data_IF_549158731637
#
_entry.id   IF_549158731637
#
_cell.length_a   1.000
_cell.length_b   1.000
_cell.length_c   1.000
_cell.angle_alpha   90.00
_cell.angle_beta   90.00
_cell.angle_gamma   90.00
#
_symmetry.space_group_name_H-M   'P 1'
#
loop_
_entity.id
_entity.type
_entity.pdbx_description
1 polymer ?
#
# COMPACT_ATOMS: atom_id res chain seq x y z
N UNK A 1 21.27 -3.41 -46.94
CA UNK A 1 21.51 -2.40 -46.50
C UNK A 1 20.18 -2.28 -45.44
N UNK A 2 18.97 -2.46 -46.37
CA UNK A 2 17.32 -2.21 -45.87
C UNK A 2 17.17 -3.09 -44.87
N UNK A 3 17.10 -4.19 -45.09
CA UNK A 3 17.09 -5.20 -44.11
C UNK A 3 17.81 -5.17 -42.57
N UNK A 4 18.76 -4.68 -42.82
CA UNK A 4 19.63 -4.62 -41.65
C UNK A 4 18.70 -3.40 -40.57
N UNK A 5 18.43 -2.07 -41.37
CA UNK A 5 18.05 -1.19 -40.72
C UNK A 5 16.14 -1.27 -40.52
N UNK A 6 15.36 -2.08 -40.98
CA UNK A 6 14.20 -2.78 -40.26
C UNK A 6 14.19 -3.72 -39.37
N UNK A 7 15.44 -4.63 -39.24
CA UNK A 7 16.00 -5.21 -37.99
C UNK A 7 16.06 -4.63 -37.45
N UNK A 8 16.78 -3.34 -37.18
CA UNK A 8 17.25 -2.33 -35.87
C UNK A 8 15.74 -1.72 -35.92
N UNK A 9 15.28 -1.71 -36.62
CA UNK A 9 13.92 -0.63 -35.70
C UNK A 9 13.07 -1.77 -35.69
N UNK A 10 12.69 -2.73 -35.81
CA UNK A 10 12.06 -3.34 -35.24
C UNK A 10 12.52 -3.96 -33.61
N UNK A 11 13.72 -3.89 -33.46
CA UNK A 11 13.98 -4.30 -31.81
C UNK A 11 13.74 -3.17 -31.34
N UNK A 12 14.18 -2.07 -31.81
CA UNK A 12 13.86 -0.74 -30.97
C UNK A 12 12.32 -0.22 -30.65
N UNK A 13 11.41 -0.71 -31.52
CA UNK A 13 10.00 -0.41 -31.26
C UNK A 13 10.18 -1.55 -30.35
N UNK A 14 10.15 -2.88 -30.20
CA UNK A 14 9.84 -4.08 -29.37
C UNK A 14 10.23 -3.32 -27.81
N UNK A 15 11.52 -2.62 -27.32
CA UNK A 15 11.95 -2.36 -26.54
C UNK A 15 11.29 -0.98 -26.03
N UNK A 16 10.70 -0.19 -27.06
CA UNK A 16 9.82 0.91 -26.69
C UNK A 16 8.27 0.50 -26.02
N UNK A 17 8.01 -0.41 -26.99
CA UNK A 17 6.73 -0.96 -26.76
C UNK A 17 6.75 -1.86 -25.31
N UNK A 18 7.61 -2.33 -24.69
CA UNK A 18 7.69 -3.12 -23.34
C UNK A 18 8.07 -2.26 -22.53
N UNK A 19 8.82 -1.26 -22.51
CA UNK A 19 9.46 -0.08 -21.72
C UNK A 19 7.88 0.28 -21.20
N UNK A 20 7.28 1.06 -21.98
CA UNK A 20 5.58 1.38 -22.46
C UNK A 20 4.72 0.76 -21.62
N UNK A 21 4.79 -0.59 -21.68
CA UNK A 21 3.75 -1.36 -20.95
C UNK A 21 4.13 -1.38 -19.86
N UNK A 22 5.47 -1.72 -19.41
CA UNK A 22 5.77 -2.06 -18.19
C UNK A 22 5.57 -0.45 -17.27
N UNK A 23 5.68 0.66 -17.92
CA UNK A 23 5.59 2.16 -17.07
C UNK A 23 3.93 1.87 -16.86
N UNK A 24 3.14 1.66 -17.66
CA UNK A 24 1.75 1.44 -17.98
C UNK A 24 1.39 0.35 -16.59
N UNK A 25 1.86 -0.92 -16.73
CA UNK A 25 1.58 -1.67 -15.47
C UNK A 25 2.33 -1.22 -13.97
N UNK A 26 2.91 -0.57 -13.95
CA UNK A 26 3.54 0.44 -12.58
C UNK A 26 2.73 1.34 -12.42
N UNK A 27 1.92 1.91 -12.99
CA UNK A 27 0.63 2.95 -12.72
C UNK A 27 -0.80 2.35 -12.09
N UNK A 28 -0.64 1.15 -12.44
CA UNK A 28 -1.87 0.89 -11.37
C UNK A 28 -1.10 0.18 -10.39
N UNK A 29 -2.18 0.53 -9.32
CA UNK A 29 -1.97 1.00 -7.69
C UNK A 29 -0.58 -0.61 -7.31
N UNK A 30 0.05 -0.20 -6.83
CA UNK A 30 1.54 -1.25 -6.38
C UNK A 30 0.97 -1.69 -5.38
N UNK A 31 -0.27 -2.00 -4.65
CA UNK A 31 -0.96 -2.67 -3.78
C UNK A 31 -2.22 -3.11 -3.95
N UNK A 32 -1.88 -5.05 -3.94
CA UNK A 32 -3.71 -5.30 -4.15
C UNK A 32 -4.66 -5.12 -3.30
N UNK A 33 -5.53 -4.47 -3.60
CA UNK A 33 -7.42 -3.98 -3.21
C UNK A 33 -8.11 -4.67 -4.22
N UNK A 34 -9.39 -5.50 -3.07
CA UNK A 34 -10.38 -5.68 -3.57
C UNK A 34 -11.63 -4.90 -4.50
N UNK A 35 -12.08 -5.18 -5.48
CA UNK A 35 -12.97 -4.07 -5.64
C UNK A 35 -13.78 -3.17 -4.95
N UNK A 36 -14.36 -3.97 -3.40
CA UNK A 36 -15.32 -3.15 -2.63
C UNK A 36 -14.46 -2.79 -1.37
N UNK A 37 -12.84 -2.33 -1.59
CA UNK A 37 -11.93 -1.74 -0.68
C UNK A 37 -12.15 -2.15 0.32
N UNK A 38 -12.58 -3.31 1.00
CA UNK A 38 -12.28 -3.74 2.50
C UNK A 38 -11.35 -4.22 2.21
N UNK A 39 -10.48 -5.40 1.24
CA UNK A 39 -9.40 -6.07 1.40
C UNK A 39 -8.16 -5.26 0.78
N UNK A 40 -7.19 -5.59 1.56
CA UNK A 40 -5.79 -4.74 0.89
C UNK A 40 -4.85 -5.21 1.28
N UNK A 41 -3.25 -5.07 0.31
CA UNK A 41 -2.27 -4.92 0.74
C UNK A 41 -1.71 -3.28 1.27
N UNK A 42 -0.90 -3.07 2.65
CA UNK A 42 -0.14 -2.07 2.82
C UNK A 42 1.01 -1.95 3.47
N UNK A 43 1.71 -0.95 3.79
CA UNK A 43 3.34 -0.88 4.42
C UNK A 43 2.52 -1.01 5.72
N UNK A 44 2.83 -1.70 7.21
CA UNK A 44 3.06 -1.13 8.20
C UNK A 44 3.89 -0.78 9.19
N UNK A 45 4.34 0.69 9.98
CA UNK A 45 5.20 0.90 10.85
C UNK A 45 4.92 0.54 11.99
N UNK A 46 5.60 0.94 13.20
CA UNK A 46 5.69 1.23 14.42
C UNK A 46 5.58 2.28 14.68
N UNK A 47 5.42 3.04 15.37
CA UNK A 47 5.56 4.46 15.83
C UNK A 47 6.25 4.62 16.71
N UNK A 48 7.25 3.89 16.77
CA UNK A 48 8.44 3.71 17.67
C UNK A 48 9.55 4.37 17.12
N UNK A 49 10.74 5.64 17.38
CA UNK A 49 11.59 6.31 17.08
C UNK A 49 12.61 5.66 16.59
N UNK A 50 13.10 4.51 17.12
CA UNK A 50 14.06 3.55 17.13
C UNK A 50 13.82 2.25 15.73
N UNK A 51 12.76 2.59 14.89
CA UNK A 51 12.55 1.58 13.75
C UNK A 51 11.51 1.60 12.72
N UNK A 52 12.19 2.60 11.97
CA UNK A 52 11.56 2.68 10.25
C UNK A 52 11.10 1.26 9.74
N UNK A 53 11.19 0.23 10.09
CA UNK A 53 11.18 -0.50 8.99
C UNK A 53 9.72 -0.86 8.92
N UNK A 54 9.45 -0.40 7.89
CA UNK A 54 8.18 -0.95 6.77
C UNK A 54 8.31 -2.40 6.79
N UNK A 55 6.69 -3.07 6.90
CA UNK A 55 6.33 -4.17 6.83
C UNK A 55 5.33 -4.27 5.88
N UNK A 56 5.40 -5.37 5.19
CA UNK A 56 3.93 -5.47 4.39
C UNK A 56 2.80 -6.63 5.01
N UNK A 57 1.58 -5.53 4.81
CA UNK A 57 0.45 -6.87 6.02
C UNK A 57 -0.52 -6.51 4.44
N UNK A 58 -1.59 -7.55 5.19
CA UNK A 58 -3.09 -7.38 4.21
C UNK A 58 -4.06 -7.13 5.35
N UNK A 59 -4.50 -6.47 5.07
CA UNK A 59 -5.66 -5.43 6.00
C UNK A 59 -6.81 -6.17 5.47
N UNK A 60 -8.01 -6.57 6.38
CA UNK A 60 -9.10 -6.88 6.00
C UNK A 60 -9.99 -5.57 7.22
N UNK A 61 -11.03 -4.46 6.50
CA UNK A 61 -11.80 -3.80 7.10
C UNK A 61 -13.36 -4.78 7.77
N UNK A 62 -13.49 -4.45 9.07
CA UNK A 62 -14.73 -5.41 9.42
C UNK A 62 -15.27 -4.33 10.12
N UNK A 63 -16.62 -3.41 9.60
CA UNK A 63 -17.60 -2.70 10.25
C UNK A 63 -16.82 -1.79 10.74
N UNK A 64 -16.23 -1.19 11.94
CA UNK A 64 -15.23 -0.26 12.43
C UNK A 64 -13.82 -1.28 13.16
N UNK A 65 -13.65 -2.13 12.69
CA UNK A 65 -12.25 -2.52 13.08
C UNK A 65 -11.51 -3.01 11.69
N UNK A 66 -9.89 -2.73 11.98
CA UNK A 66 -8.90 -3.16 10.72
C UNK A 66 -8.41 -4.46 11.86
N UNK A 67 -9.03 -5.63 10.81
CA UNK A 67 -8.13 -6.53 10.90
C UNK A 67 -7.02 -6.74 10.05
N UNK A 68 -5.67 -6.97 10.88
CA UNK A 68 -4.41 -6.72 9.85
C UNK A 68 -3.79 -8.41 10.33
N UNK A 69 -3.45 -9.04 9.09
CA UNK A 69 -2.89 -10.24 8.54
C UNK A 69 -1.45 -9.87 8.12
N UNK A 70 -0.21 -10.44 8.58
CA UNK A 70 0.69 -10.31 8.17
C UNK A 70 1.69 -11.73 7.55
N UNK A 71 1.89 -12.09 6.63
CA UNK A 71 2.67 -12.97 6.42
C UNK A 71 4.47 -12.66 6.41
N UNK A 72 4.73 -13.44 7.24
CA UNK A 72 6.63 -13.64 8.03
C UNK A 72 6.73 -13.11 9.36
N UNK A 73 7.17 -13.57 10.11
CA UNK A 73 8.24 -13.30 11.32
C UNK A 73 7.97 -11.50 11.48
N UNK A 74 8.29 -10.49 10.78
CA UNK A 74 8.31 -9.01 11.46
C UNK A 74 6.80 -8.69 11.33
N UNK A 75 5.76 -9.51 10.39
CA UNK A 75 4.91 -8.87 10.14
C UNK A 75 3.62 -9.89 11.52
N UNK A 76 4.44 -10.27 12.60
CA UNK A 76 3.91 -11.37 13.57
C UNK A 76 3.44 -10.43 14.93
N UNK A 77 4.26 -9.27 14.85
CA UNK A 77 3.37 -8.83 15.99
C UNK A 77 2.45 -7.80 15.61
N UNK A 78 2.36 -7.08 14.37
CA UNK A 78 1.18 -6.22 13.95
C UNK A 78 -0.40 -7.23 13.70
N UNK A 79 -0.46 -8.65 13.83
CA UNK A 79 -1.47 -9.17 13.67
C UNK A 79 -2.43 -8.69 14.84
N UNK A 80 -3.79 -8.72 14.49
CA UNK A 80 -4.62 -8.69 15.33
C UNK A 80 -5.84 -7.17 14.35
N UNK A 81 -7.16 -7.53 15.64
CA UNK A 81 -7.85 -6.09 16.04
C UNK A 81 -7.23 -4.65 16.11
N UNK A 82 -7.13 -3.63 15.26
CA UNK A 82 -6.61 -2.47 15.15
C UNK A 82 -7.60 -1.51 14.95
N UNK A 83 -7.79 -0.17 15.26
CA UNK A 83 -8.38 1.10 15.27
C UNK A 83 -7.47 1.80 14.56
N UNK A 84 -8.17 2.85 13.79
CA UNK A 84 -7.56 4.23 13.17
C UNK A 84 -7.73 5.16 14.40
N UNK A 85 -6.73 6.04 15.01
CA UNK A 85 -7.08 6.96 15.49
C UNK A 85 -7.22 8.43 14.67
N UNK A 86 -6.45 8.45 13.75
CA UNK A 86 -6.10 9.98 12.79
C UNK A 86 -5.67 9.53 11.89
N UNK A 87 -5.68 10.68 10.79
CA UNK A 87 -5.00 10.34 9.99
C UNK A 87 -3.74 11.71 9.84
N UNK A 88 -2.47 10.85 9.67
CA UNK A 88 -1.01 11.71 9.55
C UNK A 88 -1.14 12.42 8.37
N UNK A 89 -1.20 14.04 8.27
CA UNK A 89 -1.13 14.60 7.25
C UNK A 89 0.63 14.98 7.19
N UNK A 90 1.21 13.90 6.44
CA UNK A 90 2.49 14.65 6.27
C UNK A 90 2.56 14.79 4.18
N UNK A 91 2.60 16.42 4.24
CA UNK A 91 2.17 17.22 3.43
C UNK A 91 2.98 16.55 2.11
N UNK A 92 3.79 15.53 1.90
CA UNK A 92 4.82 15.63 0.75
C UNK A 92 5.02 14.17 0.10
N UNK A 93 3.88 13.51 0.23
CA UNK A 93 3.84 11.76 -0.48
C UNK A 93 2.33 11.97 -0.80
N UNK A 94 2.53 11.24 -2.46
CA UNK A 94 1.84 10.50 -3.07
C UNK A 94 1.03 9.67 -2.35
N UNK A 95 0.93 9.43 -1.01
CA UNK A 95 0.44 8.66 -0.16
C UNK A 95 0.12 9.00 1.33
N UNK A 96 -1.43 8.41 1.67
CA UNK A 96 -1.80 8.68 2.86
C UNK A 96 -1.34 8.12 4.19
N UNK A 97 -1.13 8.39 5.65
CA UNK A 97 -0.81 7.71 6.50
C UNK A 97 -1.95 7.93 7.32
N UNK A 98 -2.28 6.56 7.79
CA UNK A 98 -3.13 6.47 8.99
C UNK A 98 -2.38 6.05 10.26
N UNK A 99 -3.11 6.83 11.69
CA UNK A 99 -2.45 6.59 12.51
C UNK A 99 -3.34 5.16 13.21
N UNK A 100 -2.93 4.14 13.33
CA UNK A 100 -3.42 2.87 13.93
C UNK A 100 -3.16 2.44 15.31
N UNK A 101 -3.78 1.98 16.14
CA UNK A 101 -3.94 1.70 17.16
C UNK A 101 -4.63 0.41 17.62
N UNK A 102 -3.76 -0.61 18.77
CA UNK A 102 -4.15 -2.23 18.95
C UNK A 102 -5.29 -1.63 18.81
N UNK A 103 -6.68 -2.74 19.55
CA UNK A 103 -7.54 -2.56 19.85
C UNK A 103 -7.81 -3.09 21.58
N UNK A 104 -6.59 -3.87 21.95
CA UNK A 104 -6.68 -4.19 23.01
C UNK A 104 -5.68 -3.42 23.61
N UNK A 105 -4.60 -2.82 23.47
CA UNK A 105 -4.37 -1.60 23.83
C UNK A 105 -3.68 -0.37 23.19
N UNK A 106 -3.71 0.87 23.81
CA UNK A 106 -4.20 2.06 23.25
C UNK A 106 -2.44 2.57 23.11
N UNK A 107 -1.50 1.91 23.91
CA UNK A 107 0.00 2.31 23.84
C UNK A 107 0.32 2.25 23.07
N UNK A 108 -0.40 1.17 21.78
CA UNK A 108 0.61 0.56 20.88
C UNK A 108 0.04 1.20 19.28
N UNK A 109 0.91 2.09 19.10
CA UNK A 109 0.80 2.60 17.80
C UNK A 109 1.28 3.00 16.57
N UNK A 110 0.89 2.63 15.77
CA UNK A 110 1.54 1.98 14.13
C UNK A 110 1.18 3.09 13.07
N UNK A 111 1.85 3.19 12.23
CA UNK A 111 1.56 3.90 11.10
C UNK A 111 1.38 3.04 9.73
N UNK A 112 0.29 3.07 9.11
CA UNK A 112 -0.43 2.42 8.20
C UNK A 112 -0.29 3.41 6.82
N UNK A 113 0.53 2.88 5.71
CA UNK A 113 0.68 3.72 4.48
C UNK A 113 0.63 3.36 3.16
N UNK A 114 -0.67 4.02 2.83
CA UNK A 114 -1.83 3.88 1.59
C UNK A 114 -1.09 4.32 0.19
N UNK A 115 -1.33 4.02 -0.68
CA UNK A 115 -0.96 4.93 -2.03
C UNK A 115 -2.41 6.29 -1.85
N UNK A 116 -2.81 7.16 -2.26
CA UNK A 116 -3.73 8.41 -2.18
C UNK A 116 -4.21 8.37 -2.84
N UNK A 117 -4.65 7.42 -4.28
CA UNK A 117 -5.51 7.07 -5.07
C UNK A 117 -6.24 5.99 -5.20
N UNK A 118 -5.74 5.21 -4.15
CA UNK A 118 -6.42 3.54 -3.74
C UNK A 118 -7.77 3.60 -3.53
N UNK A 119 -8.33 2.87 -4.10
CA UNK A 119 -9.94 2.48 -3.56
C UNK A 119 -10.00 2.12 -2.24
N UNK A 120 -9.36 2.04 -1.32
CA UNK A 120 -9.73 1.57 -0.01
C UNK A 120 -9.90 3.10 0.87
N UNK A 121 -8.73 4.19 0.41
CA UNK A 121 -9.04 5.35 0.71
C UNK A 121 -10.18 5.58 1.54
N UNK A 122 -11.71 5.59 0.18
CA UNK A 122 -13.00 5.99 0.83
C UNK A 122 -13.53 5.31 1.48
N UNK A 123 -13.31 3.95 1.72
CA UNK A 123 -13.55 2.87 3.13
C UNK A 123 -13.00 3.30 4.45
N UNK A 124 -11.61 3.65 4.16
CA UNK A 124 -10.45 4.25 5.68
C UNK A 124 -11.09 5.46 6.02
N UNK A 125 -11.17 6.43 5.16
CA UNK A 125 -12.08 7.17 5.67
C UNK A 125 -13.21 7.86 6.47
N UNK A 126 -14.09 6.82 5.98
CA UNK A 126 -15.29 6.51 6.55
C UNK A 126 -15.33 5.55 7.67
N UNK A 127 -13.69 5.40 7.89
CA UNK A 127 -13.92 5.11 9.50
C UNK A 127 -13.22 5.96 10.72
N UNK A 128 -12.40 7.03 9.83
CA UNK A 128 -12.11 8.06 10.98
C UNK A 128 -13.21 9.03 11.08
N UNK A 129 -14.23 9.50 10.73
CA UNK A 129 -15.44 10.46 10.41
C UNK A 129 -16.41 9.42 11.09
#
# INVERSE_FOLDING_TARGET
MASNVFNLLSVVAFFIAGIGLLRLINRFEPQWVSKDGTRFSARICDDDDTNERWTEVRVLIDANTLNISGRGRHSKGFRGAWKILCLAEISHEKKRHYVVTRKDDLKITAILRIPANSVCVGALDALVG
#
